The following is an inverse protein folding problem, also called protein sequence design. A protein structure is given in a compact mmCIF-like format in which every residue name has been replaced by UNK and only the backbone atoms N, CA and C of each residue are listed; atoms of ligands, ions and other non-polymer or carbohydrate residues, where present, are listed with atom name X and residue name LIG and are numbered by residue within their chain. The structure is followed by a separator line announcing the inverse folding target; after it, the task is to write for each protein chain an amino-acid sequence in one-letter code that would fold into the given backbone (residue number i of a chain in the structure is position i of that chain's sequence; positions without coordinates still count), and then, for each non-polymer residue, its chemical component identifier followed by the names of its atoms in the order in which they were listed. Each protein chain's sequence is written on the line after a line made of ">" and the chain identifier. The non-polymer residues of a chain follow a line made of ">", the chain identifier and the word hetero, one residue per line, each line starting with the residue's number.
data_IF_972805713692
#
_entry.id   IF_972805713692
#
_cell.length_a   1.000
_cell.length_b   1.000
_cell.length_c   1.000
_cell.angle_alpha   90.00
_cell.angle_beta   90.00
_cell.angle_gamma   90.00
#
_symmetry.space_group_name_H-M   'P 1'
#
loop_
_entity.id
_entity.type
_entity.pdbx_description
1 polymer ?
#
# COMPACT_ATOMS: atom_id res chain seq x y z
N UNK A 1 10.57 25.28 -26.06
CA UNK A 1 9.77 23.98 -26.31
C UNK A 1 8.57 23.80 -25.02
N UNK A 2 8.08 23.58 -25.09
CA UNK A 2 6.43 23.69 -24.64
C UNK A 2 7.05 22.60 -23.58
N UNK A 3 6.80 21.96 -22.38
CA UNK A 3 6.51 20.63 -21.50
C UNK A 3 5.07 20.96 -21.33
N UNK A 4 4.73 19.87 -21.87
CA UNK A 4 3.28 19.26 -21.50
C UNK A 4 2.78 19.12 -20.19
N UNK A 5 1.65 19.37 -19.72
CA UNK A 5 1.31 19.39 -18.43
C UNK A 5 0.07 18.13 -18.44
N UNK A 6 0.77 17.21 -17.80
CA UNK A 6 -0.60 16.35 -17.56
C UNK A 6 -1.97 16.45 -16.73
N UNK A 7 -2.74 16.47 -16.92
CA UNK A 7 -3.98 17.45 -16.59
C UNK A 7 -3.98 16.44 -15.47
N UNK A 8 -4.14 16.61 -14.07
CA UNK A 8 -4.54 15.55 -12.98
C UNK A 8 -6.38 15.56 -12.96
N UNK A 9 -6.79 14.14 -13.24
CA UNK A 9 -8.16 13.98 -13.13
C UNK A 9 -8.63 14.18 -11.58
N UNK A 10 -9.50 15.15 -11.37
CA UNK A 10 -10.96 14.57 -10.11
C UNK A 10 -11.59 14.27 -10.46
N UNK A 11 -11.54 13.10 -9.56
CA UNK A 11 -12.95 11.97 -9.60
C UNK A 11 -13.61 12.44 -8.67
N UNK A 12 -14.95 12.59 -9.55
CA UNK A 12 -16.00 13.03 -8.81
C UNK A 12 -17.07 11.56 -8.35
N UNK A 13 -17.34 11.12 -7.19
CA UNK A 13 -17.92 9.76 -7.23
C UNK A 13 -19.62 9.87 -7.18
N UNK A 14 -20.37 9.26 -7.97
CA UNK A 14 -21.36 9.34 -8.19
C UNK A 14 -22.20 8.72 -7.91
N UNK A 15 -22.75 8.27 -6.78
CA UNK A 15 -23.44 7.38 -6.03
C UNK A 15 -24.64 6.72 -6.93
N UNK A 16 -24.93 5.59 -7.12
CA UNK A 16 -26.44 5.09 -8.07
C UNK A 16 -27.14 5.35 -6.93
N UNK A 17 -28.26 5.83 -7.77
CA UNK A 17 -29.94 6.24 -7.12
C UNK A 17 -30.60 4.64 -6.59
N UNK A 18 -30.58 4.23 -5.69
CA UNK A 18 -31.45 3.03 -5.07
C UNK A 18 -32.30 3.36 -4.33
N UNK A 19 -33.65 3.28 -4.54
CA UNK A 19 -34.94 3.58 -4.03
C UNK A 19 -34.95 3.01 -2.43
N UNK A 20 -35.38 3.85 -1.62
CA UNK A 20 -35.51 3.67 -0.46
C UNK A 20 -37.31 2.62 -0.05
N UNK A 21 -37.09 1.73 0.68
CA UNK A 21 -38.04 1.62 2.03
C UNK A 21 -37.05 1.31 3.34
N UNK A 22 -38.08 1.80 4.26
CA UNK A 22 -38.30 1.95 5.53
C UNK A 22 -37.30 1.04 6.33
N UNK A 23 -36.56 1.68 7.10
CA UNK A 23 -36.36 1.40 8.93
C UNK A 23 -35.32 1.92 8.98
N UNK A 24 -35.13 2.52 10.62
CA UNK A 24 -33.81 3.23 10.85
C UNK A 24 -32.78 2.16 11.15
N UNK A 25 -31.79 2.77 10.84
CA UNK A 25 -30.49 2.11 10.79
C UNK A 25 -29.55 3.56 11.41
N UNK A 26 -29.10 3.26 12.47
CA UNK A 26 -28.32 4.83 12.93
C UNK A 26 -26.99 5.17 11.99
N UNK A 27 -26.97 6.08 11.47
CA UNK A 27 -25.93 6.46 10.60
C UNK A 27 -24.93 6.73 11.88
N UNK A 28 -23.51 6.20 11.79
CA UNK A 28 -22.48 6.78 12.14
C UNK A 28 -21.90 7.94 11.03
N UNK A 29 -21.95 8.79 11.37
CA UNK A 29 -21.49 9.79 10.68
C UNK A 29 -20.44 10.02 11.30
N UNK A 30 -19.44 9.40 10.02
CA UNK A 30 -17.90 9.35 10.30
C UNK A 30 -17.81 11.10 9.49
N UNK A 31 -17.25 11.76 10.21
CA UNK A 31 -17.50 13.90 9.77
C UNK A 31 -16.11 13.08 8.67
N UNK A 32 -16.13 13.48 7.61
CA UNK A 32 -15.37 13.23 6.69
C UNK A 32 -14.77 14.71 6.71
N UNK A 33 -13.92 15.38 7.01
CA UNK A 33 -12.99 16.75 7.13
C UNK A 33 -12.55 16.87 5.71
N UNK A 34 -13.68 17.26 5.14
CA UNK A 34 -13.20 17.68 3.58
C UNK A 34 -12.22 18.59 4.08
N UNK A 35 -10.75 18.39 3.96
CA UNK A 35 -9.36 18.99 3.31
C UNK A 35 -9.76 19.16 2.43
N UNK A 36 -10.49 20.49 1.83
CA UNK A 36 -10.65 21.32 0.50
C UNK A 36 -8.87 21.26 0.00
N UNK A 37 -8.51 20.95 -0.79
CA UNK A 37 -7.61 20.83 -1.18
C UNK A 37 -7.21 22.27 -2.21
N UNK A 38 -6.96 23.42 -1.84
CA UNK A 38 -6.91 24.25 -2.71
C UNK A 38 -6.91 24.20 -4.27
N UNK A 39 -8.16 24.64 -4.62
CA UNK A 39 -8.33 23.76 -6.48
C UNK A 39 -6.98 24.91 -7.71
N UNK A 40 -6.17 24.39 -8.18
CA UNK A 40 -5.44 24.94 -8.76
C UNK A 40 -5.08 26.09 -9.07
N UNK A 41 -4.93 26.81 -7.34
CA UNK A 41 -3.72 28.31 -7.90
C UNK A 41 -2.54 27.84 -7.75
N UNK A 42 -1.40 27.73 -8.96
CA UNK A 42 -0.45 27.59 -8.43
C UNK A 42 0.29 27.92 -7.40
N UNK A 43 0.75 26.72 -6.92
CA UNK A 43 1.66 26.83 -5.60
C UNK A 43 2.68 28.29 -5.63
N UNK A 44 2.12 29.45 -4.73
CA UNK A 44 2.96 30.63 -4.64
C UNK A 44 4.56 30.46 -5.15
N UNK A 45 4.90 31.06 -6.11
CA UNK A 45 6.15 31.19 -6.63
C UNK A 45 6.85 31.43 -5.23
N UNK A 46 7.71 30.73 -4.43
CA UNK A 46 8.14 30.47 -2.88
C UNK A 46 8.84 29.77 -2.82
N UNK A 47 8.35 29.24 -1.50
CA UNK A 47 10.13 28.72 -1.19
C UNK A 47 10.63 27.13 -1.63
N UNK A 48 9.59 26.71 -2.63
CA UNK A 48 10.70 25.66 -3.07
C UNK A 48 11.50 25.88 -4.27
N UNK A 49 11.04 27.10 -5.08
CA UNK A 49 12.37 27.26 -6.26
C UNK A 49 13.74 28.05 -5.73
N UNK A 50 13.55 28.51 -4.55
CA UNK A 50 14.68 28.87 -3.66
C UNK A 50 16.06 27.25 -3.38
N UNK A 51 14.94 26.42 -2.79
CA UNK A 51 15.27 25.16 -2.36
C UNK A 51 15.58 24.26 -3.65
N UNK A 52 15.18 24.71 -4.68
CA UNK A 52 15.61 23.90 -5.76
C UNK A 52 17.18 24.36 -6.51
N UNK A 53 17.93 25.53 -6.17
CA UNK A 53 19.02 26.27 -6.51
C UNK A 53 19.98 25.96 -5.43
N UNK A 54 19.48 25.08 -4.00
CA UNK A 54 20.95 24.84 -3.37
C UNK A 54 21.36 23.41 -3.66
N UNK A 55 22.52 23.20 -3.20
CA UNK A 55 23.12 22.57 -3.64
C UNK A 55 22.90 21.49 -2.08
N UNK A 56 23.52 20.19 -1.97
CA UNK A 56 22.82 19.01 -0.95
C UNK A 56 23.46 19.36 0.30
N UNK A 57 24.60 19.84 0.16
CA UNK A 57 25.38 20.20 1.32
C UNK A 57 24.66 21.95 2.25
N UNK A 58 23.94 22.55 1.34
CA UNK A 58 23.51 23.69 1.96
C UNK A 58 21.58 22.87 1.62
N UNK A 59 21.10 22.37 1.43
CA UNK A 59 19.85 21.69 1.78
C UNK A 59 19.97 20.57 3.07
N UNK A 60 21.09 20.15 3.48
CA UNK A 60 21.29 19.67 4.78
C UNK A 60 21.10 20.08 5.84
N UNK A 61 21.99 21.38 5.78
CA UNK A 61 22.27 21.95 6.66
C UNK A 61 20.76 22.96 6.82
N UNK A 62 19.87 23.07 6.11
CA UNK A 62 18.32 23.32 6.13
C UNK A 62 17.64 22.84 7.06
N UNK A 63 17.55 21.53 6.58
CA UNK A 63 17.06 20.68 7.46
C UNK A 63 17.38 20.15 8.56
N UNK A 64 18.98 20.55 9.17
CA UNK A 64 19.19 19.89 10.45
C UNK A 64 18.61 21.42 11.10
N UNK A 65 18.90 22.39 10.94
CA UNK A 65 18.26 23.89 11.04
C UNK A 65 16.59 23.79 11.76
N UNK A 66 15.80 23.30 10.65
CA UNK A 66 14.62 22.98 10.95
C UNK A 66 14.22 21.77 11.80
N UNK A 67 15.29 20.41 12.10
CA UNK A 67 15.06 19.67 13.03
C UNK A 67 15.35 20.25 14.24
N UNK A 68 16.42 20.64 14.44
CA UNK A 68 16.80 21.43 15.43
C UNK A 68 16.00 22.17 16.58
N UNK A 69 14.95 23.35 15.93
CA UNK A 69 13.48 23.59 15.83
C UNK A 69 12.63 23.22 16.24
N UNK A 70 12.31 22.31 15.23
CA UNK A 70 10.99 21.07 15.85
C UNK A 70 11.27 20.44 16.70
N UNK A 71 12.45 19.81 16.99
CA UNK A 71 12.70 18.62 18.08
C UNK A 71 12.11 17.26 17.57
N UNK A 72 11.48 16.97 19.11
CA UNK A 72 10.59 15.80 19.03
C UNK A 72 9.64 15.92 18.15
N UNK A 73 9.01 17.15 18.02
CA UNK A 73 7.60 17.57 17.22
C UNK A 73 7.37 17.08 16.02
N UNK A 74 8.73 16.65 15.25
CA UNK A 74 9.10 16.00 13.65
C UNK A 74 9.22 14.37 13.99
N UNK A 75 9.00 13.88 13.14
CA UNK A 75 9.24 12.31 12.80
C UNK A 75 9.96 12.06 11.72
N UNK A 76 11.41 11.45 11.27
CA UNK A 76 11.50 11.64 9.50
C UNK A 76 11.61 9.99 9.92
N UNK A 77 11.23 8.95 8.76
CA UNK A 77 10.94 8.05 8.43
C UNK A 77 11.42 7.49 7.47
N UNK A 78 12.59 7.14 7.13
CA UNK A 78 13.02 6.78 5.84
C UNK A 78 13.10 5.02 5.56
N UNK A 79 12.55 4.76 4.67
CA UNK A 79 12.82 3.33 4.28
C UNK A 79 14.18 2.97 3.78
N UNK A 80 14.76 1.38 3.77
CA UNK A 80 15.88 1.17 3.42
C UNK A 80 16.61 1.68 1.92
N UNK A 81 15.91 1.74 1.37
CA UNK A 81 15.93 1.44 -0.07
C UNK A 81 16.61 3.53 -0.50
N UNK A 82 16.04 4.63 0.25
CA UNK A 82 16.20 5.84 -0.21
C UNK A 82 17.68 6.05 0.09
N UNK A 83 18.01 6.73 -0.78
CA UNK A 83 19.14 7.27 -1.70
C UNK A 83 20.03 7.92 -0.37
N UNK A 84 21.37 7.68 0.05
CA UNK A 84 22.07 8.34 1.09
C UNK A 84 21.66 9.61 1.61
N UNK A 85 22.25 10.15 0.60
CA UNK A 85 21.24 11.68 1.04
C UNK A 85 20.25 12.17 1.96
N UNK A 86 19.31 11.23 1.84
CA UNK A 86 17.83 11.36 2.33
C UNK A 86 17.67 10.43 3.60
N UNK A 87 18.51 9.29 3.40
CA UNK A 87 18.32 8.52 4.61
C UNK A 87 19.28 9.22 5.65
N UNK A 88 20.32 9.59 5.30
CA UNK A 88 21.29 10.43 6.78
C UNK A 88 19.84 11.39 7.28
N UNK A 89 18.91 11.79 7.14
CA UNK A 89 18.05 12.58 7.71
C UNK A 89 17.45 11.98 8.49
N UNK A 90 17.18 10.73 8.58
CA UNK A 90 16.00 10.01 9.14
C UNK A 90 15.78 9.73 10.28
N UNK A 91 15.39 9.59 11.68
CA UNK A 91 15.15 9.06 12.78
C UNK A 91 15.22 7.44 12.92
N UNK A 92 14.70 7.13 11.88
CA UNK A 92 14.47 5.64 11.87
C UNK A 92 14.18 5.08 10.79
N UNK A 93 15.20 3.77 10.22
CA UNK A 93 15.30 3.26 9.02
C UNK A 93 15.04 2.02 8.92
N UNK A 94 14.13 1.32 8.26
CA UNK A 94 13.71 0.10 7.94
C UNK A 94 12.55 -0.31 6.61
N UNK A 95 11.59 -1.24 7.17
CA UNK A 95 10.52 -1.43 5.80
C UNK A 95 9.62 -1.27 6.37
N UNK A 96 9.03 -0.94 5.29
CA UNK A 96 7.74 -0.33 5.16
C UNK A 96 6.55 -0.19 6.31
N UNK A 97 6.56 -1.51 6.70
CA UNK A 97 5.24 -1.77 8.08
C UNK A 97 5.78 -1.60 9.50
N UNK A 98 7.40 -2.15 9.57
CA UNK A 98 8.02 -1.96 10.94
C UNK A 98 8.10 -0.08 11.30
N UNK A 99 8.61 0.96 9.82
CA UNK A 99 8.56 2.32 10.01
C UNK A 99 7.11 2.54 10.75
N UNK A 100 6.51 2.04 10.31
CA UNK A 100 4.66 3.29 10.45
C UNK A 100 4.04 2.42 11.72
N UNK A 101 4.41 1.48 12.30
CA UNK A 101 4.64 0.44 13.73
C UNK A 101 5.04 1.44 14.57
N UNK A 102 6.86 1.31 14.60
CA UNK A 102 7.28 2.29 15.19
C UNK A 102 6.63 3.68 15.50
N UNK A 103 6.53 4.36 14.10
CA UNK A 103 5.66 5.68 14.45
C UNK A 103 4.40 5.85 14.88
N UNK A 104 3.63 4.75 15.07
CA UNK A 104 2.46 4.78 16.10
C UNK A 104 2.77 4.78 17.13
N UNK A 105 3.90 4.05 17.36
CA UNK A 105 4.57 3.75 19.19
C UNK A 105 4.89 5.12 19.62
N UNK A 106 5.19 6.60 18.74
CA UNK A 106 5.68 7.89 19.27
C UNK A 106 4.47 8.33 19.91
N UNK A 107 4.32 8.92 21.00
CA UNK A 107 2.92 10.15 21.36
C UNK A 107 3.06 11.32 21.11
N UNK A 108 4.31 12.08 20.94
CA UNK A 108 5.01 13.50 21.57
C UNK A 108 5.21 13.96 19.91
N UNK A 109 4.95 13.40 19.03
CA UNK A 109 5.31 14.01 17.36
C UNK A 109 3.95 14.48 16.60
N UNK A 110 4.03 15.95 16.61
CA UNK A 110 3.16 16.64 15.62
C UNK A 110 2.72 16.23 14.26
N UNK A 111 3.93 15.73 13.71
CA UNK A 111 4.16 15.85 12.33
C UNK A 111 4.85 14.14 11.80
N UNK A 112 5.02 13.86 11.19
CA UNK A 112 5.69 12.81 10.19
C UNK A 112 6.12 12.84 9.09
N UNK A 113 7.41 13.08 8.51
CA UNK A 113 7.36 12.84 7.27
C UNK A 113 8.34 11.48 6.82
N UNK A 114 7.60 10.73 5.61
CA UNK A 114 7.90 9.60 5.56
C UNK A 114 8.57 9.45 4.16
N UNK A 115 9.85 9.28 3.87
CA UNK A 115 10.86 9.17 3.16
C UNK A 115 10.71 7.87 2.57
N UNK A 116 9.58 7.42 1.50
CA UNK A 116 9.44 6.46 0.77
C UNK A 116 8.19 6.30 -0.15
N UNK A 117 7.30 5.71 -0.27
CA UNK A 117 6.58 6.22 -1.53
C UNK A 117 4.94 5.68 -0.90
N UNK A 118 3.56 6.28 -1.70
CA UNK A 118 2.64 6.92 -1.04
C UNK A 118 1.97 5.55 -0.12
N UNK A 119 2.00 4.20 -0.61
CA UNK A 119 0.77 3.17 0.34
C UNK A 119 1.94 3.50 1.91
N UNK A 120 3.14 3.51 1.81
CA UNK A 120 3.56 3.57 2.99
C UNK A 120 3.78 4.55 4.11
N UNK A 121 3.38 5.55 3.59
CA UNK A 121 2.79 7.01 4.09
C UNK A 121 1.49 7.24 4.64
N UNK A 122 0.52 6.12 3.88
CA UNK A 122 -0.94 5.87 4.58
C UNK A 122 -1.18 4.90 4.98
N UNK A 123 -0.05 3.81 5.30
CA UNK A 123 0.34 3.16 6.19
C UNK A 123 0.40 3.35 7.66
N UNK A 124 1.70 4.69 7.53
CA UNK A 124 1.59 5.05 8.85
C UNK A 124 0.64 6.07 9.16
N UNK A 125 -0.59 6.98 8.26
CA UNK A 125 -1.73 7.68 8.53
C UNK A 125 -2.57 6.84 9.66
N UNK A 126 -2.64 5.86 8.84
CA UNK A 126 -3.78 4.77 9.07
C UNK A 126 -3.40 4.32 10.88
N UNK A 127 -2.37 3.86 10.84
CA UNK A 127 -1.66 3.55 11.89
C UNK A 127 -1.36 4.39 13.76
N UNK A 128 -1.09 5.74 13.38
CA UNK A 128 -0.60 6.75 14.06
C UNK A 128 -2.20 7.35 14.37
N UNK A 129 -2.92 7.30 13.42
CA UNK A 129 -4.33 8.26 14.10
C UNK A 129 -5.53 6.96 13.98
N UNK A 130 -4.91 5.82 14.47
CA UNK A 130 -6.20 4.95 14.85
C UNK A 130 -7.05 5.75 16.03
N UNK A 131 -7.89 5.32 16.42
CA UNK A 131 -9.33 6.12 17.72
C UNK A 131 -8.08 6.13 18.50
N UNK A 132 -7.62 5.27 19.27
CA UNK A 132 -7.35 5.10 20.21
C UNK A 132 -5.67 6.10 20.25
N UNK A 133 -4.90 5.94 19.71
CA UNK A 133 -4.11 6.81 19.61
C UNK A 133 -3.84 8.51 19.58
N UNK A 134 -5.15 8.63 18.41
CA UNK A 134 -6.19 10.09 18.69
C UNK A 134 -6.46 10.34 19.81
N UNK A 135 -7.33 9.09 20.69
CA UNK A 135 -7.59 10.08 22.35
C UNK A 135 -6.58 10.11 23.40
N UNK A 136 -5.70 9.27 23.09
CA UNK A 136 -4.12 9.44 23.67
C UNK A 136 -3.51 10.54 24.07
N UNK A 137 -3.46 11.03 22.75
CA UNK A 137 -3.08 12.23 22.60
C UNK A 137 -4.51 13.76 22.77
N UNK A 138 -5.28 13.63 23.76
CA UNK A 138 -6.43 14.39 23.50
C UNK A 138 -7.06 14.99 22.20
N UNK A 139 -6.96 14.14 21.33
CA UNK A 139 -8.26 14.22 20.16
C UNK A 139 -7.19 14.65 19.33
N UNK A 140 -5.91 15.34 19.09
CA UNK A 140 -4.68 15.23 18.47
C UNK A 140 -4.02 14.48 17.21
N UNK A 141 -4.39 14.54 16.06
CA UNK A 141 -3.67 14.10 15.29
C UNK A 141 -2.48 14.25 14.30
N UNK A 142 -1.21 12.86 14.32
CA UNK A 142 -1.08 13.29 13.72
C UNK A 142 -0.69 13.36 11.82
N UNK A 143 0.13 14.96 11.76
CA UNK A 143 0.39 14.69 10.04
C UNK A 143 1.03 14.09 9.11
N UNK A 144 1.01 13.44 8.23
CA UNK A 144 1.91 12.38 7.92
C UNK A 144 1.97 12.99 6.61
N UNK A 145 3.46 13.33 6.29
CA UNK A 145 3.83 13.99 5.18
C UNK A 145 4.92 12.86 4.25
N UNK A 146 3.69 12.87 2.91
CA UNK A 146 5.31 12.36 1.54
C UNK A 146 5.82 13.92 1.28
N UNK A 147 6.96 13.57 0.97
CA UNK A 147 7.57 14.47 0.32
C UNK A 147 7.43 14.79 -1.49
N UNK A 148 7.05 13.44 -1.91
CA UNK A 148 7.21 13.31 -3.39
C UNK A 148 5.48 12.90 -3.14
N UNK A 149 4.67 13.31 -3.54
CA UNK A 149 3.61 12.75 -3.96
C UNK A 149 3.13 11.49 -5.46
N UNK A 150 4.18 11.88 -5.88
CA UNK A 150 4.49 11.43 -7.14
C UNK A 150 5.39 9.79 -7.06
N UNK A 151 5.93 9.56 -5.40
CA UNK A 151 6.58 8.77 -5.62
C UNK A 151 5.70 7.26 -4.96
N UNK A 152 5.63 6.56 -6.27
CA UNK A 152 4.67 5.48 -6.22
C UNK A 152 5.19 3.89 -6.33
N UNK A 153 4.40 2.73 -6.14
CA UNK A 153 4.89 1.48 -6.29
C UNK A 153 4.24 1.21 -7.69
N UNK A 154 5.14 0.67 -8.41
CA UNK A 154 4.13 0.19 -9.72
C UNK A 154 3.53 -1.44 -9.77
N UNK A 155 4.15 -1.98 -8.72
CA UNK A 155 3.39 -3.64 -8.19
C UNK A 155 2.20 -3.07 -7.17
N UNK A 156 1.74 -1.45 -6.27
CA UNK A 156 0.77 -1.11 -5.72
C UNK A 156 -0.35 -0.90 -6.69
N UNK A 157 0.03 -0.47 -8.04
CA UNK A 157 -0.84 0.51 -9.02
C UNK A 157 -1.46 -0.98 -9.41
N UNK A 158 -1.07 -1.65 -9.71
CA UNK A 158 -1.57 -2.73 -10.64
C UNK A 158 -3.15 -2.95 -9.66
N UNK A 159 -3.59 -2.64 -9.09
CA UNK A 159 -4.85 -3.38 -8.46
C UNK A 159 -4.94 -1.85 -8.08
N UNK A 160 -6.65 -1.26 -8.61
CA UNK A 160 -7.10 -0.48 -8.83
C UNK A 160 -8.31 -0.65 -7.62
N UNK A 161 -9.46 0.25 -6.77
CA UNK A 161 -10.23 -0.82 -5.86
C UNK A 161 -11.27 -1.04 -6.42
N UNK A 162 -11.56 -0.02 -7.81
CA UNK A 162 -12.46 -0.16 -8.85
C UNK A 162 -12.57 -1.53 -9.41
N UNK A 163 -11.49 -2.33 -10.00
CA UNK A 163 -10.94 -3.05 -10.63
C UNK A 163 -11.62 -4.47 -9.55
N UNK A 164 -11.04 -4.31 -8.36
CA UNK A 164 -11.07 -5.22 -7.26
C UNK A 164 -12.28 -5.36 -6.84
N UNK A 165 -13.20 -4.50 -6.45
CA UNK A 165 -14.69 -4.13 -6.52
C UNK A 165 -15.63 -5.01 -8.08
N UNK A 166 -14.73 -4.64 -8.91
CA UNK A 166 -15.81 -5.40 -9.83
C UNK A 166 -15.25 -6.84 -9.87
N UNK A 167 -13.91 -7.28 -9.82
CA UNK A 167 -13.89 -8.52 -9.78
C UNK A 167 -14.47 -8.99 -8.62
N UNK A 168 -14.77 -8.62 -7.28
CA UNK A 168 -15.41 -8.94 -6.15
C UNK A 168 -17.32 -9.59 -6.60
N UNK A 169 -17.62 -8.77 -7.52
CA UNK A 169 -19.08 -8.81 -7.89
C UNK A 169 -19.18 -9.99 -8.61
N UNK A 170 -18.40 -10.02 -9.56
CA UNK A 170 -18.14 -10.92 -10.76
C UNK A 170 -18.06 -12.45 -9.86
N UNK A 171 -17.26 -12.33 -8.85
CA UNK A 171 -17.24 -14.00 -8.10
C UNK A 171 -18.11 -13.89 -7.71
N UNK A 172 -19.22 -12.94 -6.90
CA UNK A 172 -19.94 -13.47 -6.24
C UNK A 172 -21.31 -13.88 -7.18
N UNK A 173 -21.50 -13.78 -8.23
CA UNK A 173 -22.48 -14.49 -9.08
C UNK A 173 -21.62 -15.77 -9.36
N UNK A 174 -20.58 -16.27 -9.34
CA UNK A 174 -20.22 -17.95 -9.39
C UNK A 174 -20.19 -18.40 -7.97
N UNK A 175 -19.53 -18.01 -7.16
CA UNK A 175 -19.01 -18.74 -5.96
C UNK A 175 -19.88 -17.53 -4.81
N UNK A 176 -20.22 -18.43 -4.11
CA UNK A 176 -20.76 -17.38 -2.59
C UNK A 176 -19.14 -16.56 -1.85
N UNK A 177 -19.52 -15.36 -1.47
CA UNK A 177 -18.54 -14.53 -1.45
C UNK A 177 -18.43 -14.70 -0.17
N UNK A 178 -19.10 -15.17 1.03
CA UNK A 178 -18.85 -15.32 2.46
C UNK A 178 -17.53 -16.72 2.25
N UNK A 179 -17.46 -17.40 1.27
CA UNK A 179 -16.52 -18.94 1.01
C UNK A 179 -15.15 -18.16 0.78
N UNK A 180 -15.11 -16.73 0.38
CA UNK A 180 -13.82 -16.53 0.13
C UNK A 180 -13.20 -14.92 1.18
N UNK A 181 -12.06 -15.59 1.65
CA UNK A 181 -11.33 -14.13 2.14
C UNK A 181 -10.47 -13.28 1.54
N UNK A 182 -10.32 -11.89 1.04
CA UNK A 182 -9.83 -10.93 0.79
C UNK A 182 -8.20 -10.90 0.95
N UNK A 183 -7.26 -11.28 0.56
CA UNK A 183 -5.95 -10.87 1.45
C UNK A 183 -5.63 -9.70 0.33
N UNK A 184 -4.51 -8.73 0.99
CA UNK A 184 -3.53 -7.73 0.72
C UNK A 184 -2.41 -7.78 1.06
N UNK A 185 -1.32 -7.70 -0.13
CA UNK A 185 -0.47 -7.16 0.44
C UNK A 185 -0.21 -5.66 1.02
N UNK A 186 0.79 -5.70 1.64
CA UNK A 186 1.21 -4.00 2.23
C UNK A 186 1.42 -3.17 1.09
N UNK A 187 2.06 -3.35 0.63
CA UNK A 187 2.55 -3.08 -0.55
C UNK A 187 1.00 -2.89 -1.65
N UNK A 188 0.08 -2.01 -1.12
CA UNK A 188 -1.34 -1.81 -1.82
C UNK A 188 -1.89 -0.73 -1.10
N UNK A 189 -2.72 0.47 -2.14
CA UNK A 189 -3.50 1.02 -1.51
C UNK A 189 -4.10 1.45 -0.21
N UNK A 190 -4.69 1.95 0.61
CA UNK A 190 -5.42 2.21 2.07
C UNK A 190 -6.65 1.75 0.97
N UNK A 191 -7.65 2.15 0.20
CA UNK A 191 -8.64 1.73 -0.28
C UNK A 191 -8.73 0.09 -0.51
N UNK A 192 -8.02 -0.66 -0.76
CA UNK A 192 -7.62 -2.05 -0.60
C UNK A 192 -7.85 -2.58 0.42
N UNK A 193 -6.91 -2.06 1.25
CA UNK A 193 -6.54 -2.28 2.53
C UNK A 193 -7.90 -2.20 3.09
N UNK A 194 -8.76 -0.95 3.13
CA UNK A 194 -10.23 -0.91 3.53
C UNK A 194 -11.45 -2.15 2.88
N UNK A 195 -11.05 -2.29 1.77
CA UNK A 195 -12.36 -3.32 1.31
C UNK A 195 -11.60 -4.65 1.86
N UNK A 196 -10.28 -5.12 1.96
CA UNK A 196 -10.26 -6.09 3.31
C UNK A 196 -10.77 -6.55 4.25
N UNK A 197 -10.71 -4.97 4.70
CA UNK A 197 -10.99 -5.17 6.67
C UNK A 197 -13.22 -4.94 6.43
N UNK A 198 -13.71 -4.51 5.10
CA UNK A 198 -14.91 -4.50 4.71
C UNK A 198 -15.39 -6.31 4.50
N UNK A 199 -14.64 -6.83 3.94
CA UNK A 199 -15.07 -7.82 3.65
C UNK A 199 -13.96 -9.32 4.41
N UNK A 200 -14.15 -8.89 5.75
CA UNK A 200 -13.50 -9.70 6.92
C UNK A 200 -11.98 -10.52 5.99
N UNK A 201 -11.59 -9.79 5.43
CA UNK A 201 -10.30 -10.12 5.00
C UNK A 201 -8.89 -9.50 5.74
N UNK A 202 -7.62 -9.38 5.51
CA UNK A 202 -6.63 -8.97 6.03
C UNK A 202 -5.68 -8.56 5.23
N UNK A 203 -4.56 -7.85 6.12
CA UNK A 203 -3.37 -7.56 5.08
C UNK A 203 -1.98 -8.45 5.30
N UNK A 204 -1.39 -8.90 4.57
CA UNK A 204 -0.24 -9.84 4.82
C UNK A 204 1.09 -8.66 4.45
N UNK A 205 2.18 -9.12 5.13
CA UNK A 205 3.29 -8.47 4.65
C UNK A 205 4.05 -10.29 4.09
N UNK A 206 5.47 -10.05 3.08
CA UNK A 206 6.26 -10.87 2.90
C UNK A 206 6.44 -11.84 3.48
N UNK A 207 6.72 -11.34 5.06
CA UNK A 207 7.52 -12.37 6.22
C UNK A 207 6.35 -13.28 7.07
N UNK A 208 4.96 -12.71 6.71
CA UNK A 208 3.86 -13.17 7.20
C UNK A 208 2.49 -14.04 6.85
N UNK A 209 3.43 -13.81 5.26
CA UNK A 209 2.39 -14.48 4.25
C UNK A 209 1.60 -15.68 4.44
N UNK A 210 2.13 -16.75 4.61
CA UNK A 210 2.22 -17.87 5.09
C UNK A 210 0.97 -18.06 6.88
N UNK A 211 1.16 -17.11 7.56
CA UNK A 211 0.69 -17.07 8.73
C UNK A 211 -0.68 -16.72 8.66
N UNK A 212 -0.99 -15.69 7.47
CA UNK A 212 -2.19 -14.80 6.91
C UNK A 212 -2.74 -15.88 5.94
N UNK A 213 -1.87 -16.48 5.70
CA UNK A 213 -3.05 -17.95 4.89
C UNK A 213 -3.43 -18.87 5.62
N UNK A 214 -3.02 -19.23 6.40
CA UNK A 214 -3.11 -20.44 7.38
C UNK A 214 -4.11 -19.44 7.96
N UNK A 215 -4.42 -18.81 8.72
CA UNK A 215 -5.74 -18.10 9.34
C UNK A 215 -6.73 -17.56 7.94
N UNK A 216 -6.91 -17.28 7.00
CA UNK A 216 -7.50 -17.29 6.31
C UNK A 216 -8.44 -18.55 6.02
N UNK A 217 -7.44 -19.52 5.29
CA UNK A 217 -8.07 -21.00 5.11
C UNK A 217 -8.92 -21.24 6.54
N UNK A 218 -8.54 -20.88 7.98
CA UNK A 218 -9.26 -21.63 8.90
C UNK A 218 -10.62 -21.00 8.57
N UNK A 219 -10.97 -20.12 7.84
CA UNK A 219 -12.36 -19.14 7.96
C UNK A 219 -13.16 -19.65 6.80
N UNK A 220 -12.54 -19.42 5.70
CA UNK A 220 -12.94 -19.40 4.33
C UNK A 220 -12.33 -20.50 3.71
N UNK A 221 -12.94 -21.19 2.17
CA UNK A 221 -12.19 -22.30 1.37
C UNK A 221 -11.88 -21.39 0.50
N UNK A 222 -11.59 -20.44 -0.07
CA UNK A 222 -10.79 -19.44 -0.98
C UNK A 222 -10.10 -18.14 -0.38
N UNK A 223 -9.42 -17.97 -1.39
CA UNK A 223 -8.74 -16.86 -0.65
C UNK A 223 -8.62 -15.83 -1.82
N UNK A 224 -8.88 -14.55 -2.08
CA UNK A 224 -8.41 -13.71 -3.13
C UNK A 224 -7.22 -12.80 -2.72
N UNK A 225 -6.13 -13.34 -3.49
CA UNK A 225 -4.65 -12.39 -3.01
C UNK A 225 -4.45 -11.44 -3.71
N UNK A 226 -4.26 -10.07 -3.35
CA UNK A 226 -3.46 -9.07 -4.26
C UNK A 226 -2.54 -7.88 -3.79
N UNK A 227 -1.82 -7.11 -4.53
CA UNK A 227 -2.21 -7.26 -5.68
C UNK A 227 -0.78 -8.59 -6.57
N UNK A 228 0.06 -8.45 -5.43
CA UNK A 228 1.60 -9.76 -6.14
C UNK A 228 0.74 -11.14 -6.12
N UNK A 229 0.61 -11.54 -7.51
CA UNK A 229 0.49 -13.17 -7.93
C UNK A 229 1.55 -14.13 -7.38
N UNK A 230 3.12 -13.80 -7.33
CA UNK A 230 3.63 -14.26 -6.85
C UNK A 230 3.99 -14.79 -5.71
N UNK A 231 4.13 -13.80 -4.59
CA UNK A 231 3.88 -13.78 -3.10
C UNK A 231 2.78 -14.67 -3.09
N UNK A 232 1.46 -14.66 -3.28
CA UNK A 232 0.18 -15.82 -2.80
C UNK A 232 0.54 -17.05 -3.33
N UNK A 233 0.86 -17.46 -5.30
CA UNK A 233 1.21 -18.37 -5.21
C UNK A 233 2.45 -19.51 -4.72
N UNK A 234 3.49 -18.71 -4.65
CA UNK A 234 4.49 -19.25 -3.90
C UNK A 234 4.22 -19.60 -2.77
N UNK A 235 4.13 -18.90 -1.42
CA UNK A 235 3.59 -19.03 -0.52
C UNK A 235 2.24 -20.17 0.08
N UNK A 236 1.68 -19.79 -0.81
CA UNK A 236 -0.17 -20.88 -1.23
C UNK A 236 0.61 -22.42 -1.66
N UNK A 237 2.03 -22.57 -2.44
CA UNK A 237 2.21 -24.18 -3.03
C UNK A 237 3.47 -24.53 -2.13
N UNK A 238 4.06 -23.77 -1.63
CA UNK A 238 4.65 -24.22 0.22
C UNK A 238 3.81 -24.89 0.70
N UNK A 239 2.42 -24.53 1.56
CA UNK A 239 1.76 -24.52 2.10
C UNK A 239 0.73 -25.93 1.39
N UNK A 240 1.39 -26.62 0.18
CA UNK A 240 1.18 -27.59 -0.10
C UNK A 240 -0.55 -27.45 -0.52
N UNK A 241 -0.62 -26.58 -0.81
CA UNK A 241 -1.89 -26.09 -2.47
C UNK A 241 -1.43 -26.60 -3.82
N UNK A 242 -2.03 -27.18 -4.18
CA UNK A 242 -1.30 -27.63 -5.65
C UNK A 242 -1.72 -26.29 -6.70
N UNK A 243 -0.90 -25.95 -7.68
CA UNK A 243 -1.17 -25.33 -8.71
C UNK A 243 -2.46 -24.97 -9.57
N UNK A 244 -2.86 -26.55 -9.47
CA UNK A 244 -4.19 -26.57 -10.31
C UNK A 244 -5.30 -26.23 -9.67
N UNK A 245 -5.39 -25.86 -8.22
CA UNK A 245 -5.95 -25.41 -7.64
C UNK A 245 -5.88 -23.51 -7.28
N UNK A 246 -4.68 -22.89 -7.81
CA UNK A 246 -4.55 -21.38 -8.20
C UNK A 246 -5.04 -21.25 -9.66
N UNK A 247 -5.71 -20.16 -9.66
CA UNK A 247 -5.93 -18.95 -11.12
C UNK A 247 -5.55 -18.04 -10.90
N UNK A 248 -5.06 -17.53 -12.09
CA UNK A 248 -5.01 -15.88 -12.34
C UNK A 248 -6.13 -14.73 -12.76
N UNK A 249 -6.59 -14.01 -11.85
CA UNK A 249 -7.46 -12.83 -12.29
C UNK A 249 -6.62 -11.56 -13.22
N UNK A 250 -6.94 -11.58 -14.46
CA UNK A 250 -6.56 -10.38 -15.27
C UNK A 250 -7.49 -9.71 -15.23
N UNK A 251 -6.97 -8.18 -14.42
CA UNK A 251 -7.99 -7.05 -14.22
C UNK A 251 -8.52 -6.47 -15.56
N UNK A 252 -7.66 -6.72 -16.47
CA UNK A 252 -7.70 -6.02 -17.79
C UNK A 252 -8.91 -6.93 -19.32
N UNK A 253 -9.17 -8.02 -18.77
CA UNK A 253 -10.45 -9.27 -19.13
C UNK A 253 -11.38 -8.89 -18.25
N UNK A 254 -12.34 -8.36 -19.22
CA UNK A 254 -13.69 -8.15 -18.83
C UNK A 254 -14.40 -9.22 -18.53
N UNK A 255 -14.14 -10.30 -18.78
CA UNK A 255 -14.90 -11.90 -18.20
C UNK A 255 -14.51 -12.39 -17.15
N UNK A 256 -14.62 -12.44 -15.98
CA UNK A 256 -14.10 -13.63 -14.73
C UNK A 256 -12.55 -13.37 -14.77
N UNK A 257 -11.72 -12.12 -14.99
CA UNK A 257 -10.48 -12.28 -15.29
C UNK A 257 -9.51 -13.16 -15.98
N UNK A 258 -10.86 -13.48 -17.02
CA UNK A 258 -10.12 -14.46 -18.15
C UNK A 258 -10.25 -15.83 -17.94
N UNK A 259 -10.55 -16.44 -16.79
CA UNK A 259 -11.49 -17.44 -16.40
C UNK A 259 -12.89 -18.00 -16.83
N UNK A 260 -12.64 -19.31 -16.72
CA UNK A 260 -14.36 -19.56 -16.99
C UNK A 260 -14.86 -19.92 -15.35
N UNK A 261 -16.25 -20.37 -15.38
CA UNK A 261 -16.69 -20.26 -13.84
C UNK A 261 -16.23 -21.58 -13.31
N UNK A 262 -15.73 -22.81 -13.78
CA UNK A 262 -15.29 -24.15 -13.57
C UNK A 262 -14.17 -24.07 -12.90
N UNK A 263 -12.99 -23.09 -13.60
CA UNK A 263 -12.02 -22.61 -12.56
C UNK A 263 -11.94 -22.23 -11.62
N UNK A 264 -12.75 -20.71 -11.33
CA UNK A 264 -12.79 -20.28 -10.52
C UNK A 264 -13.73 -21.11 -9.60
N UNK A 265 -14.34 -21.93 -9.44
CA UNK A 265 -15.03 -22.89 -8.43
C UNK A 265 -14.06 -23.98 -7.75
N UNK A 266 -13.46 -24.52 -8.64
CA UNK A 266 -12.02 -25.25 -8.50
C UNK A 266 -11.01 -24.75 -7.49
N UNK A 267 -10.70 -23.70 -7.68
CA UNK A 267 -9.92 -22.75 -6.96
C UNK A 267 -10.17 -22.25 -5.87
N UNK A 268 -8.96 -22.80 -5.23
CA UNK A 268 -8.44 -22.50 -3.37
C UNK A 268 -7.90 -20.85 -3.48
N UNK A 269 -7.25 -20.63 -4.33
CA UNK A 269 -6.68 -19.39 -4.14
C UNK A 269 -6.63 -18.47 -6.02
N UNK A 270 -7.00 -18.03 -6.03
CA UNK A 270 -7.44 -16.94 -6.99
C UNK A 270 -6.10 -15.53 -6.64
N UNK A 271 -5.51 -15.39 -7.61
CA UNK A 271 -4.29 -14.93 -7.26
C UNK A 271 -4.66 -13.45 -8.79
N UNK A 272 -4.21 -12.07 -8.09
CA UNK A 272 -4.25 -10.79 -8.90
C UNK A 272 -2.93 -10.81 -9.84
N UNK A 273 -3.36 -10.90 -11.08
CA UNK A 273 -2.41 -10.64 -12.17
C UNK A 273 -1.65 -9.24 -11.64
N UNK A 274 -0.82 -9.18 -10.80
CA UNK A 274 0.08 -8.01 -10.55
C UNK A 274 1.20 -8.95 -10.16
N UNK A 275 2.46 -8.16 -9.92
CA UNK A 275 3.86 -8.18 -9.80
C UNK A 275 5.01 -7.19 -9.47
N UNK A 276 5.89 -7.50 -8.92
CA UNK A 276 6.83 -6.88 -9.07
C UNK A 276 8.20 -6.52 -10.12
N UNK A 277 7.92 -5.45 -10.42
CA UNK A 277 9.07 -5.11 -11.71
C UNK A 277 10.61 -5.66 -11.33
N UNK A 278 10.79 -5.00 -10.25
CA UNK A 278 11.97 -5.04 -9.56
C UNK A 278 12.30 -6.39 -9.02
N UNK A 279 11.28 -7.10 -9.09
CA UNK A 279 11.58 -8.20 -8.54
C UNK A 279 11.78 -9.33 -10.03
N UNK A 280 11.27 -8.90 -11.28
CA UNK A 280 11.23 -9.76 -12.02
C UNK A 280 12.59 -9.30 -12.69
N UNK A 281 13.78 -8.58 -12.41
CA UNK A 281 14.83 -7.87 -12.52
C UNK A 281 16.29 -9.21 -12.44
N UNK A 282 15.73 -9.58 -10.85
CA UNK A 282 16.82 -10.59 -10.33
C UNK A 282 16.21 -11.91 -10.72
N UNK A 283 17.38 -12.66 -10.91
CA UNK A 283 17.13 -13.89 -11.76
C UNK A 283 18.02 -15.28 -11.29
N UNK A 284 17.39 -16.09 -11.43
CA UNK A 284 18.75 -17.48 -10.42
C UNK A 284 20.35 -17.40 -11.63
N UNK A 285 19.92 -17.09 -12.49
CA UNK A 285 21.07 -16.91 -13.09
C UNK A 285 22.32 -15.93 -12.25
N UNK A 286 21.80 -14.67 -11.90
CA UNK A 286 22.82 -14.11 -10.81
C UNK A 286 23.67 -14.55 -10.30
N UNK A 287 22.62 -15.83 -9.44
CA UNK A 287 23.05 -16.25 -8.32
C UNK A 287 24.10 -16.91 -8.63
N UNK A 288 24.05 -17.75 -10.14
CA UNK A 288 25.41 -18.54 -10.42
C UNK A 288 26.65 -17.47 -10.84
N UNK A 289 26.62 -16.35 -11.42
CA UNK A 289 27.45 -15.34 -11.93
C UNK A 289 28.04 -15.11 -10.77
N UNK A 290 27.17 -14.49 -9.31
CA UNK A 290 28.03 -14.56 -8.55
C UNK A 290 28.69 -15.73 -7.57
N UNK A 291 28.42 -16.77 -7.64
CA UNK A 291 29.24 -17.95 -7.00
C UNK A 291 29.99 -17.88 -8.09
N UNK A 292 30.15 -18.14 -9.29
CA UNK A 292 31.74 -18.10 -10.18
C UNK A 292 32.56 -17.25 -9.75
N UNK A 293 31.78 -16.08 -9.60
CA UNK A 293 33.03 -15.03 -9.66
C UNK A 293 33.74 -14.20 -8.25
N UNK A 294 32.80 -14.81 -7.60
CA UNK A 294 32.91 -14.34 -5.89
C UNK A 294 32.62 -15.47 -5.03
N UNK A 295 32.96 -16.49 -4.92
CA UNK A 295 33.16 -17.81 -4.48
C UNK A 295 32.71 -17.92 -2.87
N UNK A 296 32.84 -16.46 -2.35
CA UNK A 296 33.27 -16.77 -0.80
C UNK A 296 32.08 -15.25 -0.85
N UNK A 297 31.44 -15.05 -1.53
CA UNK A 297 30.35 -14.00 -1.12
C UNK A 297 28.55 -14.87 -0.24
N UNK A 298 28.65 -13.70 0.67
CA UNK A 298 27.22 -14.31 1.01
C UNK A 298 26.19 -14.06 0.19
N UNK A 299 24.99 -14.43 -0.33
CA UNK A 299 23.62 -14.23 -1.31
C UNK A 299 22.67 -14.20 -0.35
N UNK A 300 22.34 -13.24 0.12
CA UNK A 300 20.83 -12.69 1.03
C UNK A 300 19.56 -12.51 -0.04
N UNK A 301 18.49 -13.52 -0.10
CA UNK A 301 17.27 -13.19 -0.89
C UNK A 301 16.24 -13.34 0.20
#
# INVERSE_FOLDING_TARGET
>A
MATSLIPTRSYQYKMPGGRRTGTAATAYTVGMMRVEIPTNEPLPAGPLEDYRKLDDTALASRIDEVRQRLGSRVLILGHHYQQDGVIAHADLRGDSYQLSKSAAERTDCEAIVFCGVHFMAETADILVNRPEQIAGRNGSRVNVVLPDTAAGCSMADMAAIEQVEDAWADLGEIIDTDDITPVTYINSAASLKAFCGRHGGIVCTSSNARAVLEWAFARTKRVLFFPDQHLGRNTANSMGVPLEQMCVWNPHDPRLGGNDATTLEKSRVILWQGHCSVHAMFRPEHVDTMRENLPDVKILV
#
